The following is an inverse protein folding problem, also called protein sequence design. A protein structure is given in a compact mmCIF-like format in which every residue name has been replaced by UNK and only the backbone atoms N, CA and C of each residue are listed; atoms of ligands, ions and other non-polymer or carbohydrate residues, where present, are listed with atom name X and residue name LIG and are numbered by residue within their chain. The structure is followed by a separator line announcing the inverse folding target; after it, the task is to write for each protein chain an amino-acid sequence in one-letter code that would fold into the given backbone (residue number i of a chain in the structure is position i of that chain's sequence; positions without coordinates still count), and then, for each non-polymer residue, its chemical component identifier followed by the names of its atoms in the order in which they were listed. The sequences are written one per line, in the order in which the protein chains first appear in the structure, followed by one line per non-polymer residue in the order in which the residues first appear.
data_IF_007014309852
#
_entry.id   IF_007014309852
#
_cell.length_a   1.000
_cell.length_b   1.000
_cell.length_c   1.000
_cell.angle_alpha   90.00
_cell.angle_beta   90.00
_cell.angle_gamma   90.00
#
_symmetry.space_group_name_H-M   'P 1'
#
loop_
_entity.id
_entity.type
_entity.pdbx_description
1 polymer ?
#
# COMPACT_ATOMS: atom_id res chain seq x y z
N UNK A 1 3.39 5.81 -9.71
CA UNK A 1 2.61 5.29 -8.62
C UNK A 1 2.71 4.08 -8.44
N UNK A 2 2.41 3.50 -7.05
CA UNK A 2 3.21 2.57 -6.36
C UNK A 2 1.86 1.26 -7.33
N UNK A 3 0.64 1.22 -7.57
CA UNK A 3 -0.19 0.89 -8.12
C UNK A 3 0.09 0.06 -9.77
N UNK A 4 1.35 1.03 -10.83
CA UNK A 4 1.52 0.42 -11.92
C UNK A 4 3.27 0.14 -11.58
N UNK A 5 3.93 -0.12 -10.68
CA UNK A 5 5.26 -0.18 -10.06
C UNK A 5 5.35 -1.78 -11.92
N UNK A 6 4.87 -2.48 -12.17
CA UNK A 6 4.97 -3.35 -13.37
C UNK A 6 5.71 -2.60 -14.61
N UNK A 7 4.95 -1.60 -15.34
CA UNK A 7 5.60 -0.49 -16.23
C UNK A 7 6.45 -0.14 -16.14
N UNK A 8 6.77 0.41 -14.94
CA UNK A 8 8.11 0.66 -14.47
C UNK A 8 9.10 -0.12 -14.59
N UNK A 9 9.14 -1.49 -14.15
CA UNK A 9 10.35 -2.13 -14.13
C UNK A 9 10.34 -2.50 -15.78
N UNK A 10 9.20 -2.79 -16.50
CA UNK A 10 9.47 -3.40 -18.19
C UNK A 10 9.93 -2.35 -18.75
N UNK A 11 10.25 -1.09 -18.44
CA UNK A 11 11.03 -0.31 -19.26
C UNK A 11 12.72 0.28 -17.90
N UNK A 12 12.90 -0.86 -17.83
CA UNK A 12 14.00 -1.09 -17.06
C UNK A 12 14.47 0.19 -15.82
N UNK A 13 13.16 0.07 -15.00
CA UNK A 13 13.51 0.97 -13.71
C UNK A 13 14.12 -0.50 -12.64
N UNK A 14 15.30 -0.03 -11.81
CA UNK A 14 15.70 -1.32 -11.02
C UNK A 14 15.08 -1.02 -9.28
N UNK A 15 14.68 0.40 -9.15
CA UNK A 15 14.12 0.59 -8.21
C UNK A 15 12.70 1.64 -8.08
N UNK A 16 11.67 1.47 -7.06
CA UNK A 16 10.51 2.71 -6.87
C UNK A 16 10.45 2.89 -5.28
N UNK A 17 9.99 4.30 -5.37
CA UNK A 17 9.83 4.63 -4.17
C UNK A 17 8.61 5.48 -4.10
N UNK A 18 7.46 5.24 -2.97
CA UNK A 18 6.70 5.36 -2.82
C UNK A 18 5.98 5.03 -1.31
N UNK A 19 4.79 5.66 -1.12
CA UNK A 19 4.17 5.56 0.44
C UNK A 19 3.35 3.86 1.03
N UNK A 20 3.16 3.41 0.04
CA UNK A 20 2.73 2.08 0.47
C UNK A 20 3.61 0.83 0.51
N UNK A 21 5.06 1.16 -0.04
CA UNK A 21 6.26 0.28 0.04
C UNK A 21 6.64 0.06 1.77
N UNK A 22 6.26 1.30 2.90
CA UNK A 22 6.05 1.74 4.18
C UNK A 22 5.55 0.32 4.66
N UNK A 23 4.27 0.45 4.19
CA UNK A 23 3.01 -0.54 4.99
C UNK A 23 3.11 -1.85 4.39
N UNK A 24 3.32 -2.52 3.11
CA UNK A 24 3.13 -3.58 2.71
C UNK A 24 4.16 -4.06 1.62
N UNK A 25 5.47 -3.95 1.59
CA UNK A 25 6.56 -4.28 0.94
C UNK A 25 6.68 -5.50 0.40
N UNK A 26 6.09 -6.69 1.21
CA UNK A 26 6.07 -7.77 0.52
C UNK A 26 5.76 -8.21 -0.75
N UNK A 27 4.26 -7.07 -0.87
CA UNK A 27 3.90 -7.24 -2.02
C UNK A 27 4.59 -6.71 -3.52
N UNK A 28 5.52 -5.53 -3.34
CA UNK A 28 5.99 -4.96 -4.32
C UNK A 28 7.45 -5.92 -4.17
N UNK A 29 7.91 -6.87 -3.59
CA UNK A 29 8.63 -7.41 -3.39
C UNK A 29 8.69 -8.41 -4.24
N UNK A 30 7.21 -9.00 -3.95
CA UNK A 30 6.67 -10.28 -4.80
C UNK A 30 6.56 -9.99 -6.45
N UNK A 31 6.18 -8.64 -6.80
CA UNK A 31 6.08 -8.09 -7.96
C UNK A 31 7.87 -8.20 -8.57
N UNK A 32 8.93 -7.71 -8.68
CA UNK A 32 9.94 -7.45 -8.49
C UNK A 32 10.61 -8.67 -8.97
N UNK A 33 10.35 -9.71 -8.08
CA UNK A 33 10.98 -11.34 -8.36
C UNK A 33 10.99 -11.76 -9.17
N UNK A 34 8.97 -11.69 -9.31
CA UNK A 34 8.14 -12.18 -10.20
C UNK A 34 8.62 -11.95 -12.29
N UNK A 35 8.93 -10.68 -12.00
CA UNK A 35 9.28 -9.80 -12.95
C UNK A 35 10.46 -10.36 -13.31
N UNK A 36 11.62 -10.26 -12.65
CA UNK A 36 12.80 -10.70 -12.99
C UNK A 36 12.60 -12.35 -13.14
N UNK A 37 11.98 -13.19 -12.38
CA UNK A 37 12.06 -14.77 -13.27
C UNK A 37 11.39 -14.76 -14.98
N UNK A 38 11.17 -13.69 -15.42
CA UNK A 38 9.73 -13.48 -16.28
C UNK A 38 8.13 -14.23 -15.73
N UNK A 39 7.63 -14.28 -14.92
CA UNK A 39 6.27 -14.68 -14.50
C UNK A 39 5.40 -13.43 -14.73
N UNK A 40 5.25 -13.02 -15.47
CA UNK A 40 4.06 -11.94 -15.42
C UNK A 40 2.65 -12.47 -15.27
N UNK A 41 2.46 -13.86 -14.78
CA UNK A 41 0.80 -13.98 -14.48
C UNK A 41 0.86 -13.50 -12.66
N UNK A 42 1.70 -13.87 -11.89
CA UNK A 42 2.45 -13.50 -10.71
C UNK A 42 2.33 -12.36 -10.58
N UNK A 43 3.22 -11.50 -11.52
CA UNK A 43 3.65 -10.14 -11.32
C UNK A 43 2.41 -9.28 -10.96
N UNK A 44 1.21 -9.88 -11.95
CA UNK A 44 0.20 -8.82 -12.36
C UNK A 44 -0.97 -9.20 -11.08
N UNK A 45 -1.63 -10.38 -10.79
CA UNK A 45 -1.70 -10.92 -9.54
C UNK A 45 -1.11 -10.33 -8.06
N UNK A 46 0.29 -9.69 -8.01
CA UNK A 46 0.62 -9.42 -6.84
C UNK A 46 0.59 -7.94 -7.12
N UNK A 47 0.59 -7.14 -8.21
CA UNK A 47 0.21 -5.66 -8.29
C UNK A 47 -1.28 -5.15 -8.53
N UNK A 48 -2.37 -6.14 -8.54
CA UNK A 48 -3.44 -6.29 -8.37
C UNK A 48 -4.08 -6.21 -7.01
N UNK A 49 -3.36 -6.58 -5.80
CA UNK A 49 -3.32 -6.94 -4.44
C UNK A 49 -3.27 -5.23 -4.08
N UNK A 50 -1.91 -4.57 -4.80
CA UNK A 50 -1.18 -3.54 -4.52
C UNK A 50 -2.23 -2.21 -4.57
N UNK A 51 -3.05 -2.67 -5.96
CA UNK A 51 -3.94 -1.88 -6.24
C UNK A 51 -5.49 -2.13 -5.73
N UNK A 52 -6.06 -2.88 -4.90
CA UNK A 52 -7.21 -2.99 -4.16
C UNK A 52 -6.93 -2.43 -2.39
N UNK A 53 -5.16 -2.23 -2.09
CA UNK A 53 -5.23 -1.26 -0.79
C UNK A 53 -4.74 -0.25 -1.19
N UNK A 54 -4.56 0.67 -2.53
CA UNK A 54 -4.23 1.54 -2.99
C UNK A 54 -5.99 2.09 -2.85
N UNK A 55 -6.85 1.77 -3.34
CA UNK A 55 -7.65 2.06 -3.41
C UNK A 55 -8.52 2.54 -2.29
N UNK A 56 -8.43 1.66 -0.88
CA UNK A 56 -8.63 1.77 0.85
C UNK A 56 -8.10 3.40 0.91
N UNK A 57 -6.64 2.92 0.89
CA UNK A 57 -6.13 4.78 1.15
C UNK A 57 -6.34 5.51 0.49
N UNK A 58 -6.97 5.61 -0.86
CA UNK A 58 -7.50 6.95 -1.55
C UNK A 58 -8.79 7.53 -1.16
N UNK A 59 -8.97 6.47 -1.09
CA UNK A 59 -10.73 6.28 -0.35
C UNK A 59 -10.63 7.40 1.24
N UNK A 60 -9.70 7.07 1.82
CA UNK A 60 -9.45 7.67 3.45
C UNK A 60 -8.47 8.87 3.33
N UNK A 61 -8.20 9.56 2.29
CA UNK A 61 -7.29 10.89 2.44
C UNK A 61 -6.01 10.35 1.75
N UNK A 62 -5.54 9.59 1.52
CA UNK A 62 -4.39 9.56 0.09
C UNK A 62 -3.61 9.09 1.45
N UNK A 63 -2.08 8.90 0.72
CA UNK A 63 -0.85 8.78 1.32
C UNK A 63 -0.32 9.40 2.49
N UNK A 64 -0.69 10.50 2.55
CA UNK A 64 -0.51 11.22 4.00
C UNK A 64 -1.12 11.15 5.09
N UNK A 65 -2.73 11.57 4.65
CA UNK A 65 -3.68 10.71 5.89
C UNK A 65 -3.61 9.84 6.25
N UNK A 66 -4.57 9.09 5.19
CA UNK A 66 -4.71 7.31 5.58
C UNK A 66 -3.28 6.77 6.04
N UNK A 67 -2.42 7.04 5.15
CA UNK A 67 -0.76 6.49 5.23
C UNK A 67 -0.45 6.48 6.67
N UNK A 68 -0.80 7.36 7.26
CA UNK A 68 -1.06 7.32 9.43
C UNK A 68 -2.00 6.44 9.77
N UNK A 69 -2.55 6.51 9.18
CA UNK A 69 -3.91 5.13 9.59
C UNK A 69 -3.55 3.53 9.24
N UNK A 70 -2.88 3.52 8.01
CA UNK A 70 -2.15 2.53 7.79
C UNK A 70 -0.92 1.95 8.85
N UNK A 71 0.28 2.93 9.09
CA UNK A 71 1.16 2.53 9.75
C UNK A 71 0.67 2.00 11.31
N UNK A 72 -0.26 2.64 11.48
CA UNK A 72 -1.27 2.74 13.02
C UNK A 72 -1.37 0.99 13.18
N UNK A 73 -1.87 0.85 12.05
CA UNK A 73 -2.68 -0.27 11.47
C UNK A 73 -1.92 -1.56 11.30
N UNK A 74 -0.03 -1.08 11.00
CA UNK A 74 0.53 -1.93 10.62
C UNK A 74 1.51 -2.31 12.19
N UNK A 75 0.97 -1.45 13.00
CA UNK A 75 1.70 -1.41 14.73
C UNK A 75 2.90 -0.10 15.12
N UNK A 76 2.64 0.88 13.82
CA UNK A 76 3.73 1.76 14.37
C UNK A 76 2.93 3.56 14.03
N UNK A 77 2.57 3.91 15.67
CA UNK A 77 1.73 4.91 15.55
C UNK A 77 2.47 6.23 15.01
N UNK A 78 2.54 6.41 13.96
CA UNK A 78 3.56 8.09 13.82
C UNK A 78 2.29 9.56 14.20
N UNK A 79 1.76 9.40 15.14
CA UNK A 79 0.58 10.82 15.70
C UNK A 79 -0.03 11.14 14.44
N UNK A 80 -1.11 12.51 14.63
CA UNK A 80 -2.14 12.76 13.60
C UNK A 80 -0.94 13.58 12.47
N UNK A 81 -2.15 14.09 11.38
CA UNK A 81 -1.29 14.90 10.93
C UNK A 81 -1.47 16.23 11.26
N UNK A 82 -0.38 16.94 10.80
CA UNK A 82 -0.86 18.60 11.00
C UNK A 82 -1.61 19.31 10.11
N UNK A 83 -2.57 20.27 11.09
CA UNK A 83 -3.39 21.33 10.18
C UNK A 83 -2.76 21.77 8.49
N UNK A 84 -2.88 22.10 7.72
CA UNK A 84 -4.39 21.94 7.20
C UNK A 84 -5.30 20.12 7.48
N UNK A 85 -4.62 19.46 7.55
CA UNK A 85 -4.72 17.78 6.93
C UNK A 85 -5.71 17.46 8.41
N UNK A 86 -6.92 16.92 8.26
CA UNK A 86 -7.99 16.58 9.28
C UNK A 86 -6.95 15.44 9.89
N UNK A 87 -7.18 14.94 11.68
CA UNK A 87 -6.56 13.73 12.13
C UNK A 87 -8.08 13.07 11.81
N UNK A 88 -7.10 11.71 11.97
CA UNK A 88 -8.53 10.48 11.86
C UNK A 88 -9.33 10.23 13.19
N UNK A 89 -10.33 10.19 13.15
CA UNK A 89 -10.59 9.42 14.08
C UNK A 89 -10.82 8.28 14.72
N UNK A 90 -11.34 7.85 15.70
CA UNK A 90 -11.60 6.56 16.03
C UNK A 90 -12.16 5.08 15.40
N UNK A 91 -13.45 6.16 15.19
CA UNK A 91 -14.62 5.52 14.19
C UNK A 91 -13.62 5.17 12.29
N UNK A 92 -13.29 5.87 11.93
CA UNK A 92 -12.58 6.13 11.10
C UNK A 92 -11.79 5.09 10.71
N UNK A 93 -10.45 5.14 11.99
CA UNK A 93 -9.15 3.77 11.82
C UNK A 93 -10.22 2.33 12.36
N UNK A 94 -11.08 1.93 12.57
CA UNK A 94 -12.35 1.27 12.62
C UNK A 94 -12.64 0.47 10.97
N UNK A 95 -13.12 1.33 10.61
CA UNK A 95 -14.14 1.56 9.17
C UNK A 95 -12.60 1.01 8.30
N UNK A 96 -11.70 1.97 8.13
CA UNK A 96 -10.31 1.33 7.74
C UNK A 96 -10.19 0.06 7.86
N UNK A 97 -9.56 -0.13 8.82
CA UNK A 97 -9.39 -1.93 9.41
C UNK A 97 -10.26 -2.78 9.00
N UNK A 98 -11.57 -2.09 8.97
CA UNK A 98 -12.11 -3.34 8.20
C UNK A 98 -12.38 -3.70 6.50
N UNK A 99 -12.50 -2.82 6.09
CA UNK A 99 -11.99 -2.47 4.42
C UNK A 99 -10.35 -3.26 4.44
N UNK A 100 -9.58 -3.13 4.85
CA UNK A 100 -8.02 -3.95 4.91
C UNK A 100 -8.42 -5.10 5.29
N UNK A 101 -9.34 -5.75 6.00
CA UNK A 101 -9.53 -6.83 6.25
C UNK A 101 -9.78 -7.77 4.86
N UNK A 102 -10.54 -7.12 4.17
CA UNK A 102 -11.02 -7.57 3.06
C UNK A 102 -9.94 -8.05 1.58
N UNK A 103 -8.78 -7.18 2.22
CA UNK A 103 -7.48 -7.25 1.20
C UNK A 103 -6.00 -7.88 1.92
N UNK A 104 -5.14 -8.16 0.91
CA UNK A 104 -4.11 -8.91 1.64
C UNK A 104 -3.23 -7.81 2.29
N UNK A 105 -3.67 -6.94 3.11
CA UNK A 105 -2.79 -5.85 3.81
C UNK A 105 -2.23 -6.81 4.88
N UNK A 106 -2.87 -7.22 5.89
CA UNK A 106 -2.56 -7.77 7.18
C UNK A 106 -1.76 -9.27 7.07
N UNK A 107 -1.61 -9.83 5.59
CA UNK A 107 -0.76 -10.86 5.55
C UNK A 107 0.22 -10.27 5.01
N UNK A 108 0.67 -9.19 4.48
CA UNK A 108 1.52 -8.26 3.98
C UNK A 108 2.70 -6.99 4.76
N UNK A 109 1.78 -7.15 6.33
CA UNK A 109 2.60 -6.41 6.51
C UNK A 109 3.69 -6.49 7.22
N UNK A 110 5.00 -5.69 7.47
CA UNK A 110 6.33 -6.63 7.79
C UNK A 110 6.39 -5.96 9.32
#
# INVERSE_FOLDING_TARGET
FDEILIPGLSVGAKAAVGSTYNYVPGIYKAVMEAMEKGDLETAREMQWKSVEIIDVLIKHGGGVRAGKIFMKLAGIDCGPCRLPIAPCSEEELEETRNELKNTEFFKYIN
#
